data_IF_499362837869
#
_entry.id   IF_499362837869
#
_cell.length_a   1.000
_cell.length_b   1.000
_cell.length_c   1.000
_cell.angle_alpha   90.00
_cell.angle_beta   90.00
_cell.angle_gamma   90.00
#
_symmetry.space_group_name_H-M   'P 1'
#
loop_
_entity.id
_entity.type
_entity.pdbx_description
1 polymer ?
#
# COMPACT_ATOMS: atom_id res chain seq x y z
N UNK A 1 -38.95 19.45 30.02
CA UNK A 1 -38.79 18.32 31.10
C UNK A 1 -37.48 17.66 30.65
N UNK A 2 -36.92 16.91 31.88
CA UNK A 2 -35.71 16.05 31.66
C UNK A 2 -35.23 15.38 29.89
N UNK A 3 -36.71 14.95 30.04
CA UNK A 3 -36.56 13.80 28.55
C UNK A 3 -36.37 14.72 27.47
N UNK A 4 -37.07 15.77 27.34
CA UNK A 4 -36.60 16.58 25.69
C UNK A 4 -35.27 17.19 25.78
N UNK A 5 -34.54 17.69 27.15
CA UNK A 5 -33.24 17.68 27.32
C UNK A 5 -32.59 16.71 26.51
N UNK A 6 -32.89 15.12 27.32
CA UNK A 6 -32.29 14.39 26.73
C UNK A 6 -31.97 13.89 25.02
N UNK A 7 -33.34 13.87 24.60
CA UNK A 7 -33.67 13.78 23.75
C UNK A 7 -32.59 15.38 22.41
N UNK A 8 -32.86 16.03 22.76
CA UNK A 8 -31.98 17.23 22.49
C UNK A 8 -30.55 17.24 22.80
N UNK A 9 -29.76 16.37 23.71
CA UNK A 9 -28.56 15.96 23.94
C UNK A 9 -28.09 14.67 22.86
N UNK A 10 -28.79 13.78 22.79
CA UNK A 10 -28.83 12.66 21.59
C UNK A 10 -28.56 13.15 20.59
N UNK A 11 -29.39 14.03 19.83
CA UNK A 11 -29.72 14.43 18.65
C UNK A 11 -28.23 15.54 18.28
N UNK A 12 -27.58 16.31 19.06
CA UNK A 12 -26.49 16.79 19.08
C UNK A 12 -25.14 15.42 19.14
N UNK A 13 -25.33 14.74 19.51
CA UNK A 13 -24.13 13.74 19.90
C UNK A 13 -24.21 13.03 18.55
N UNK A 14 -25.21 12.53 17.47
CA UNK A 14 -25.54 12.22 16.31
C UNK A 14 -25.08 12.73 15.35
N UNK A 15 -25.37 14.13 15.45
CA UNK A 15 -24.74 16.07 14.66
C UNK A 15 -23.26 15.54 14.50
N UNK A 16 -22.74 15.33 15.69
CA UNK A 16 -21.53 15.69 16.13
C UNK A 16 -20.63 14.34 15.50
N UNK A 17 -20.95 13.29 15.88
CA UNK A 17 -20.64 11.48 14.99
C UNK A 17 -20.92 11.88 13.31
N UNK A 18 -21.85 12.40 13.03
CA UNK A 18 -22.14 12.28 11.36
C UNK A 18 -21.01 13.79 10.59
N UNK A 19 -20.57 15.12 11.38
CA UNK A 19 -19.99 15.65 11.38
C UNK A 19 -18.37 15.47 11.42
N UNK A 20 -18.17 14.47 12.39
CA UNK A 20 -16.43 13.82 12.88
C UNK A 20 -16.67 13.18 11.26
N UNK A 21 -17.69 12.06 11.06
CA UNK A 21 -17.51 11.45 9.87
C UNK A 21 -17.57 11.31 8.85
N UNK A 22 -17.78 13.22 8.03
CA UNK A 22 -18.06 13.52 7.00
C UNK A 22 -16.40 14.23 6.38
N UNK A 23 -16.31 14.66 8.08
CA UNK A 23 -14.73 14.95 7.83
C UNK A 23 -13.61 14.11 7.52
N UNK A 24 -13.77 12.92 8.41
CA UNK A 24 -12.40 11.79 7.96
C UNK A 24 -12.76 11.43 6.26
N UNK A 25 -14.06 11.30 6.48
CA UNK A 25 -14.43 10.56 4.79
C UNK A 25 -13.92 11.54 3.70
N UNK A 26 -14.11 12.82 4.23
CA UNK A 26 -13.50 14.12 3.40
C UNK A 26 -11.98 14.05 3.55
N UNK A 27 -11.21 14.08 4.32
CA UNK A 27 -9.67 13.83 4.51
C UNK A 27 -9.14 12.54 3.53
N UNK A 28 -10.30 11.48 3.89
CA UNK A 28 -9.66 9.96 3.16
C UNK A 28 -9.95 10.34 1.60
N UNK A 29 -11.17 11.06 1.00
CA UNK A 29 -11.74 10.96 -0.03
C UNK A 29 -10.95 12.31 -0.94
N UNK A 30 -10.34 13.10 0.34
CA UNK A 30 -10.05 14.85 -0.86
C UNK A 30 -8.77 14.31 -0.96
N UNK A 31 -7.62 13.28 -0.90
CA UNK A 31 -6.51 13.26 -1.99
C UNK A 31 -7.31 12.64 -3.40
N UNK A 32 -7.78 11.72 -3.73
CA UNK A 32 -8.39 11.27 -4.81
C UNK A 32 -9.11 12.64 -5.64
N UNK A 33 -9.40 13.39 -4.87
CA UNK A 33 -10.65 14.41 -5.49
C UNK A 33 -9.32 15.78 -6.30
N UNK A 34 -8.11 16.06 -5.09
CA UNK A 34 -7.52 16.16 -5.79
C UNK A 34 -6.38 16.07 -6.83
N UNK A 35 -6.45 14.76 -7.25
CA UNK A 35 -5.87 13.80 -7.63
C UNK A 35 -6.66 14.43 -9.35
N UNK A 36 -7.62 13.82 -8.95
CA UNK A 36 -8.66 14.05 -10.51
C UNK A 36 -8.46 15.34 -10.98
N UNK A 37 -8.84 16.30 -9.72
CA UNK A 37 -9.05 17.36 -10.12
C UNK A 37 -7.75 18.84 -10.82
N UNK A 38 -6.09 18.07 -9.99
CA UNK A 38 -5.69 18.78 -10.81
C UNK A 38 -4.98 17.93 -12.03
N UNK A 39 -4.05 18.41 -13.04
CA UNK A 39 -3.62 18.04 -14.33
C UNK A 39 -2.15 17.64 -13.74
N UNK A 40 -1.43 17.17 -15.09
CA UNK A 40 -0.14 16.55 -15.03
C UNK A 40 1.12 17.18 -13.98
N UNK A 41 1.32 18.75 -13.64
CA UNK A 41 1.49 18.90 -13.10
C UNK A 41 2.10 18.28 -11.59
N UNK A 42 0.97 18.00 -10.68
CA UNK A 42 0.73 16.99 -9.17
C UNK A 42 0.85 15.96 -8.96
N UNK A 43 0.53 15.16 -10.03
CA UNK A 43 0.16 14.05 -9.51
C UNK A 43 0.29 12.87 -10.73
N UNK A 44 1.18 11.84 -10.86
CA UNK A 44 1.42 10.44 -11.66
C UNK A 44 0.34 10.28 -12.39
N UNK A 45 -1.19 10.45 -12.27
CA UNK A 45 -2.49 10.18 -12.62
C UNK A 45 -2.51 10.96 -13.77
N UNK A 46 -2.09 12.55 -13.22
CA UNK A 46 -2.36 13.51 -14.51
C UNK A 46 -1.42 13.69 -15.66
N UNK A 47 -0.40 12.76 -15.59
CA UNK A 47 0.70 12.49 -16.73
C UNK A 47 0.20 12.68 -18.46
N UNK A 48 0.68 13.21 -19.15
CA UNK A 48 0.01 13.09 -20.65
C UNK A 48 -0.05 11.83 -21.05
N UNK A 49 -0.39 11.94 -22.50
CA UNK A 49 -0.21 10.27 -23.08
C UNK A 49 1.24 10.61 -23.10
N UNK A 50 1.81 9.20 -24.07
CA UNK A 50 3.11 8.58 -24.39
C UNK A 50 2.96 9.58 -25.76
N UNK A 51 2.24 9.77 -26.14
CA UNK A 51 2.11 10.49 -27.91
C UNK A 51 2.79 11.82 -27.66
N UNK A 52 1.83 12.33 -26.47
CA UNK A 52 2.21 13.96 -26.58
C UNK A 52 3.19 14.74 -26.08
N UNK A 53 4.58 13.63 -25.78
CA UNK A 53 5.04 14.09 -24.88
C UNK A 53 6.62 14.12 -25.52
N UNK A 54 6.84 13.99 -26.89
CA UNK A 54 7.88 14.55 -27.55
C UNK A 54 8.64 15.18 -28.07
N UNK A 55 7.93 16.63 -27.20
CA UNK A 55 8.31 17.88 -27.69
C UNK A 55 9.66 18.54 -27.03
N UNK A 56 9.81 18.57 -25.73
CA UNK A 56 10.39 19.07 -24.91
C UNK A 56 11.54 18.78 -24.00
N UNK A 57 12.71 19.30 -24.43
CA UNK A 57 13.60 19.04 -23.59
C UNK A 57 13.69 19.25 -22.05
N UNK A 58 14.44 19.04 -21.53
CA UNK A 58 14.89 18.92 -20.08
C UNK A 58 14.94 19.73 -19.63
N UNK A 59 15.14 21.05 -19.26
CA UNK A 59 15.20 22.13 -18.60
C UNK A 59 16.40 22.03 -17.28
N UNK A 60 16.64 20.83 -16.57
CA UNK A 60 17.51 20.96 -15.78
C UNK A 60 17.88 19.74 -15.51
N UNK A 61 19.36 19.36 -14.94
CA UNK A 61 20.40 17.99 -14.89
C UNK A 61 19.53 17.46 -13.60
N UNK A 62 18.74 17.18 -13.51
CA UNK A 62 18.07 16.35 -11.90
C UNK A 62 19.29 15.04 -11.90
N UNK A 63 20.01 14.59 -11.81
CA UNK A 63 21.06 13.49 -11.06
C UNK A 63 19.90 11.99 -10.86
N UNK A 64 19.77 11.12 -12.29
CA UNK A 64 18.55 10.20 -12.17
C UNK A 64 19.33 8.96 -11.75
N UNK A 65 20.31 9.07 -11.19
CA UNK A 65 20.53 8.10 -9.77
C UNK A 65 19.81 8.26 -8.88
N UNK A 66 20.12 9.46 -8.13
CA UNK A 66 18.95 9.97 -6.98
C UNK A 66 17.85 9.67 -6.49
N UNK A 67 17.23 9.91 -7.91
CA UNK A 67 15.61 9.38 -8.06
C UNK A 67 15.49 8.01 -8.20
N UNK A 68 16.32 7.33 -8.14
CA UNK A 68 16.36 5.63 -7.96
C UNK A 68 16.80 5.38 -6.74
N UNK A 69 17.36 5.92 -5.61
CA UNK A 69 16.78 5.67 -4.41
C UNK A 69 18.21 4.69 -3.67
N UNK A 70 19.53 4.52 -4.36
CA UNK A 70 20.60 3.83 -4.31
C UNK A 70 20.87 3.66 -2.99
N UNK A 71 20.80 4.84 -1.88
CA UNK A 71 21.38 4.71 -0.37
C UNK A 71 20.05 4.59 0.73
N UNK A 72 19.05 4.20 0.64
CA UNK A 72 18.34 4.14 1.74
C UNK A 72 17.55 2.38 1.81
N UNK A 73 18.34 1.40 1.18
CA UNK A 73 17.47 0.38 1.14
C UNK A 73 18.44 -0.38 2.74
N UNK A 74 19.52 -0.02 3.02
CA UNK A 74 20.09 -0.87 4.17
C UNK A 74 19.70 -0.29 5.34
N UNK A 75 19.48 1.26 5.38
CA UNK A 75 19.06 1.91 6.54
C UNK A 75 16.94 1.31 7.03
N UNK A 76 16.75 1.20 5.74
CA UNK A 76 15.27 0.70 5.85
C UNK A 76 14.80 -0.61 6.23
N UNK A 77 16.04 -1.59 6.21
CA UNK A 77 16.04 -3.20 6.49
C UNK A 77 16.21 -3.13 8.09
N UNK A 78 17.21 -2.20 8.17
CA UNK A 78 17.89 -2.15 9.67
C UNK A 78 16.79 -1.30 10.21
N UNK A 79 16.32 -0.42 9.98
CA UNK A 79 15.15 0.24 10.59
C UNK A 79 13.55 -0.43 11.21
N UNK A 80 13.56 -1.20 9.96
CA UNK A 80 12.21 -2.05 10.08
C UNK A 80 11.99 -3.27 10.62
N UNK A 81 13.63 -3.62 10.18
CA UNK A 81 13.60 -5.39 11.27
C UNK A 81 14.56 -4.97 12.72
N UNK A 82 15.24 -4.30 12.97
CA UNK A 82 16.13 -4.26 13.98
C UNK A 82 15.38 -3.15 15.07
N UNK A 83 14.84 -2.20 14.87
CA UNK A 83 14.18 -0.86 15.74
C UNK A 83 13.24 -2.03 16.37
N UNK A 84 12.06 -2.53 15.99
CA UNK A 84 11.30 -2.97 17.44
C UNK A 84 11.54 -4.66 17.83
N UNK A 85 12.72 -4.80 17.09
CA UNK A 85 13.32 -6.26 18.11
C UNK A 85 13.82 -5.72 19.18
N UNK A 86 15.04 -4.88 18.88
CA UNK A 86 15.26 -4.36 20.39
C UNK A 86 14.83 -3.31 21.17
N UNK A 87 13.67 -2.98 20.56
CA UNK A 87 12.43 -2.30 21.22
C UNK A 87 11.92 -3.43 22.51
N UNK A 88 11.39 -4.80 21.96
CA UNK A 88 11.24 -6.05 23.08
C UNK A 88 12.26 -6.27 23.76
N UNK A 89 13.56 -6.41 23.18
CA UNK A 89 14.59 -6.42 23.72
C UNK A 89 14.62 -6.05 25.07
N UNK A 90 14.58 -4.54 25.42
CA UNK A 90 14.90 -3.35 26.20
C UNK A 90 13.29 -3.51 27.14
N UNK A 91 12.36 -3.85 26.46
CA UNK A 91 11.15 -4.24 27.28
C UNK A 91 11.49 -4.55 29.01
N UNK A 92 10.84 -4.42 29.56
CA UNK A 92 11.15 -4.69 30.67
C UNK A 92 10.43 -5.79 31.19
N UNK A 93 9.63 -6.78 29.91
CA UNK A 93 9.36 -7.91 30.08
C UNK A 93 9.65 -9.46 30.95
N UNK A 94 8.60 -10.19 31.53
CA UNK A 94 9.36 -11.29 31.46
C UNK A 94 9.96 -12.53 30.51
N UNK A 95 11.08 -12.90 30.28
CA UNK A 95 11.66 -13.34 29.17
C UNK A 95 11.09 -14.22 28.03
N UNK A 96 9.83 -14.91 29.05
CA UNK A 96 9.01 -15.71 27.90
C UNK A 96 7.94 -14.78 27.02
N UNK A 97 7.59 -13.48 27.86
CA UNK A 97 6.74 -12.79 26.74
C UNK A 97 7.67 -12.09 26.15
N UNK A 98 8.87 -11.89 26.10
CA UNK A 98 9.67 -11.33 25.03
C UNK A 98 9.93 -12.16 24.06
N UNK A 99 10.22 -13.11 24.44
CA UNK A 99 10.45 -14.48 23.11
C UNK A 99 9.36 -14.59 22.66
N UNK A 100 8.20 -15.29 23.22
CA UNK A 100 6.77 -15.07 21.99
C UNK A 100 6.95 -13.58 21.28
N UNK A 101 6.88 -12.43 22.06
CA UNK A 101 6.50 -11.73 20.79
C UNK A 101 7.95 -11.23 19.88
N UNK A 102 9.23 -11.28 20.02
CA UNK A 102 10.17 -11.83 19.22
C UNK A 102 9.90 -12.23 18.11
N UNK A 103 9.58 -13.50 18.79
CA UNK A 103 8.71 -14.80 17.56
C UNK A 103 7.84 -14.12 16.46
N UNK A 104 6.85 -14.19 17.08
CA UNK A 104 5.68 -13.11 16.44
C UNK A 104 5.88 -12.08 15.84
N UNK A 105 6.60 -11.41 16.34
CA UNK A 105 7.29 -10.11 15.38
C UNK A 105 8.07 -10.90 13.76
N UNK A 106 9.06 -11.67 14.10
CA UNK A 106 10.04 -12.44 13.03
C UNK A 106 8.53 -12.91 11.95
N UNK A 107 7.70 -13.78 13.04
CA UNK A 107 6.54 -14.62 11.43
C UNK A 107 6.05 -13.66 10.87
N UNK A 108 5.41 -12.83 11.29
CA UNK A 108 4.47 -11.70 11.10
C UNK A 108 5.46 -10.73 9.57
N UNK A 109 6.77 -10.56 9.74
CA UNK A 109 7.49 -9.80 9.20
C UNK A 109 8.41 -10.66 7.81
N UNK A 110 8.52 -12.16 8.01
CA UNK A 110 9.38 -12.93 7.45
C UNK A 110 8.57 -12.85 6.02
N UNK A 111 7.42 -13.56 6.00
CA UNK A 111 6.61 -13.72 4.74
C UNK A 111 6.55 -12.29 3.92
N UNK A 112 6.24 -11.32 3.46
CA UNK A 112 6.20 -10.10 3.08
C UNK A 112 7.32 -9.71 2.60
N UNK A 113 8.61 -9.71 3.46
CA UNK A 113 9.88 -9.76 3.27
C UNK A 113 10.39 -10.69 2.30
N UNK A 114 9.97 -11.75 2.84
CA UNK A 114 10.70 -13.20 1.27
C UNK A 114 9.52 -12.75 -0.02
N UNK A 115 8.21 -12.45 -0.16
CA UNK A 115 7.93 -12.40 -1.16
C UNK A 115 8.09 -11.22 -1.95
N UNK A 116 8.49 -10.34 -1.17
CA UNK A 116 8.87 -8.90 -1.70
C UNK A 116 10.31 -8.78 -2.43
N UNK A 117 11.03 -9.83 -1.63
CA UNK A 117 12.73 -10.11 -2.43
C UNK A 117 12.42 -10.39 -3.10
N UNK A 118 11.67 -11.79 -3.21
CA UNK A 118 11.83 -12.73 -4.40
C UNK A 118 10.80 -12.03 -5.92
N UNK A 119 10.00 -10.95 -5.65
CA UNK A 119 9.55 -9.86 -6.57
C UNK A 119 10.57 -9.17 -7.39
N UNK A 120 10.98 -8.79 -6.57
CA UNK A 120 12.41 -7.99 -6.85
C UNK A 120 13.20 -8.48 -8.09
N UNK A 121 14.20 -9.78 -6.87
CA UNK A 121 15.04 -11.00 -7.25
C UNK A 121 14.87 -10.93 -9.08
N UNK A 122 13.55 -11.59 -8.86
CA UNK A 122 13.22 -11.94 -10.50
C UNK A 122 12.49 -11.58 -11.20
N UNK A 123 11.93 -10.09 -11.10
CA UNK A 123 11.85 -9.10 -12.09
C UNK A 123 12.30 -8.17 -12.02
N UNK A 124 12.39 -7.37 -10.85
CA UNK A 124 12.97 -6.32 -10.74
C UNK A 124 14.56 -6.26 -11.45
N UNK A 125 15.94 -7.13 -10.68
CA UNK A 125 17.04 -7.25 -11.08
C UNK A 125 17.09 -7.48 -12.74
N UNK A 126 15.76 -8.43 -13.61
CA UNK A 126 16.20 -8.11 -14.89
C UNK A 126 15.41 -6.84 -15.56
N UNK A 127 14.54 -6.29 -14.91
CA UNK A 127 14.38 -5.06 -15.65
C UNK A 127 14.87 -3.39 -15.23
N UNK A 128 16.26 -3.76 -13.98
CA UNK A 128 17.14 -2.64 -13.57
C UNK A 128 16.34 -2.00 -12.82
N UNK A 129 15.30 -2.26 -12.00
CA UNK A 129 14.98 -2.08 -11.01
C UNK A 129 15.59 -1.75 -9.63
N UNK A 130 15.85 -0.79 -9.18
CA UNK A 130 16.79 -0.68 -7.67
C UNK A 130 16.49 -1.04 -6.63
N UNK A 131 16.67 -1.89 -5.97
CA UNK A 131 16.79 -1.79 -4.50
C UNK A 131 16.18 -1.10 -3.35
N UNK A 132 16.82 0.22 -3.92
CA UNK A 132 17.22 1.37 -3.20
C UNK A 132 15.19 2.33 -3.36
N UNK A 133 14.89 2.04 -4.64
CA UNK A 133 13.82 2.39 -4.61
C UNK A 133 12.70 2.22 -4.60
N UNK A 134 12.71 0.39 -4.32
CA UNK A 134 11.66 -0.49 -3.55
C UNK A 134 11.93 -0.12 -1.93
N UNK A 135 12.88 -0.24 -1.29
CA UNK A 135 13.12 0.38 -0.05
C UNK A 135 12.14 1.38 0.29
N UNK A 136 12.26 2.61 -0.48
CA UNK A 136 11.88 3.88 -0.43
C UNK A 136 10.35 3.94 -0.11
N UNK A 137 9.60 3.03 -1.18
CA UNK A 137 8.43 3.06 -1.05
C UNK A 137 7.69 2.02 -0.03
N UNK A 138 8.87 0.73 0.69
CA UNK A 138 8.52 0.71 1.46
C UNK A 138 8.39 1.14 2.74
N UNK A 139 8.93 1.99 3.24
CA UNK A 139 9.30 2.96 4.81
C UNK A 139 8.00 3.91 4.24
N UNK A 140 8.05 4.96 2.77
CA UNK A 140 7.08 6.03 3.18
C UNK A 140 5.92 5.06 2.85
N UNK A 141 5.46 4.17 1.87
CA UNK A 141 4.18 3.38 1.74
C UNK A 141 3.87 3.21 3.28
N UNK A 142 4.76 2.03 3.97
CA UNK A 142 4.48 1.47 5.08
C UNK A 142 4.64 2.41 6.49
N UNK A 143 5.08 3.00 6.74
CA UNK A 143 5.37 4.17 7.72
C UNK A 143 4.66 5.26 7.90
N UNK A 144 4.37 6.06 6.95
CA UNK A 144 3.41 6.77 6.71
C UNK A 144 2.00 6.75 6.25
N UNK A 145 2.19 5.77 5.37
CA UNK A 145 0.23 5.00 5.31
C UNK A 145 -0.61 4.78 6.21
N UNK A 146 0.24 3.93 7.27
CA UNK A 146 -0.26 3.34 8.27
C UNK A 146 -0.36 4.39 9.44
N UNK A 147 0.46 5.80 9.40
CA UNK A 147 0.40 6.86 10.54
C UNK A 147 -1.03 7.31 10.28
N UNK A 148 -0.94 7.48 8.65
CA UNK A 148 -2.20 8.36 7.83
C UNK A 148 -3.44 7.70 8.81
N UNK A 149 -3.36 6.31 8.10
CA UNK A 149 -4.71 5.35 8.60
C UNK A 149 -5.04 5.14 9.69
N UNK A 150 -4.26 5.36 10.74
CA UNK A 150 -4.40 5.45 12.46
C UNK A 150 -4.92 7.00 12.77
N UNK A 151 -4.35 7.40 12.32
CA UNK A 151 -4.82 8.76 12.96
C UNK A 151 -6.90 9.22 12.13
N UNK A 152 -6.63 8.98 11.32
CA UNK A 152 -8.45 9.02 10.51
C UNK A 152 -9.02 7.40 11.02
N UNK A 153 -8.63 6.47 11.25
CA UNK A 153 -9.07 5.43 11.89
C UNK A 153 -9.61 5.61 13.56
N UNK A 154 -8.93 6.31 14.49
CA UNK A 154 -9.04 6.89 15.69
C UNK A 154 -10.17 8.51 15.40
N UNK A 155 -10.51 8.74 14.36
CA UNK A 155 -11.57 9.59 14.23
C UNK A 155 -12.90 9.20 13.81
N UNK A 156 -12.76 7.93 13.09
CA UNK A 156 -14.07 7.58 12.24
C UNK A 156 -14.45 6.17 13.17
N UNK A 157 -13.66 5.37 14.01
CA UNK A 157 -14.23 4.81 14.96
C UNK A 157 -15.10 5.37 15.88
N UNK A 158 -14.53 6.02 16.65
CA UNK A 158 -16.20 6.93 17.72
C UNK A 158 -17.08 7.28 16.97
N UNK A 159 -16.88 8.31 16.21
CA UNK A 159 -17.93 8.72 15.18
C UNK A 159 -18.79 7.46 14.23
N UNK A 160 -18.53 6.25 14.17
CA UNK A 160 -19.62 5.16 14.07
C UNK A 160 -20.35 5.03 14.72
N UNK A 161 -19.52 4.80 15.51
CA UNK A 161 -20.34 4.07 17.25
C UNK A 161 -21.48 5.16 17.66
N UNK A 162 -21.74 6.49 17.35
CA UNK A 162 -22.38 7.46 17.62
C UNK A 162 -23.25 8.07 16.87
N UNK A 163 -23.41 7.29 15.59
CA UNK A 163 -23.96 7.29 14.53
C UNK A 163 -25.08 5.98 14.10
N UNK A 164 -23.89 5.09 14.31
CA UNK A 164 -24.75 3.78 14.73
C UNK A 164 -24.78 2.90 15.97
N UNK A 165 -25.19 3.51 17.09
CA UNK A 165 -24.94 3.09 18.27
C UNK A 165 -25.53 0.99 18.37
N UNK A 166 -26.81 0.99 17.66
CA UNK A 166 -27.15 -0.57 17.96
C UNK A 166 -26.48 -1.38 16.91
N UNK A 167 -25.20 -0.87 15.95
CA UNK A 167 -24.99 -1.75 14.69
C UNK A 167 -23.49 -1.75 15.42
N UNK A 168 -23.20 -2.84 15.74
CA UNK A 168 -22.37 -3.43 16.68
C UNK A 168 -22.13 -4.96 16.52
N UNK A 169 -20.85 -4.91 15.90
CA UNK A 169 -19.87 -6.44 15.31
C UNK A 169 -19.92 -7.70 16.55
N UNK A 170 -19.57 -6.64 17.54
CA UNK A 170 -19.24 -6.96 18.84
C UNK A 170 -20.53 -7.37 20.02
N UNK A 171 -21.99 -7.27 19.26
CA UNK A 171 -22.95 -7.46 19.84
C UNK A 171 -23.74 -8.37 19.07
N UNK A 172 -24.30 -9.42 19.44
CA UNK A 172 -25.43 -10.15 18.95
C UNK A 172 -27.02 -10.39 19.55
N UNK A 173 -28.17 -10.41 18.48
CA UNK A 173 -28.18 -10.79 17.13
C UNK A 173 -27.82 -9.86 16.24
N UNK A 174 -27.15 -10.00 14.96
CA UNK A 174 -26.96 -8.93 13.83
C UNK A 174 -28.26 -9.20 12.91
N UNK A 175 -28.98 -7.84 13.18
CA UNK A 175 -30.05 -8.05 11.82
C UNK A 175 -29.36 -7.66 10.50
N UNK A 176 -29.86 -8.14 9.41
CA UNK A 176 -29.85 -7.75 7.84
C UNK A 176 -29.06 -6.15 7.75
N UNK A 177 -29.45 -5.01 8.04
CA UNK A 177 -29.69 -4.25 8.28
C UNK A 177 -28.10 -3.79 8.84
N UNK A 178 -27.92 -3.84 10.12
CA UNK A 178 -26.42 -4.02 10.52
C UNK A 178 -25.53 -4.79 10.00
N UNK A 179 -25.47 -5.75 9.56
CA UNK A 179 -24.20 -6.57 8.64
C UNK A 179 -24.37 -5.67 7.43
N UNK A 180 -24.96 -5.41 6.50
CA UNK A 180 -24.97 -4.23 5.50
C UNK A 180 -24.14 -3.07 6.43
N UNK A 181 -24.71 -2.34 7.16
CA UNK A 181 -23.97 -1.04 7.56
C UNK A 181 -22.53 -1.74 8.17
N UNK A 182 -22.22 -2.42 8.93
CA UNK A 182 -20.95 -2.82 8.92
C UNK A 182 -20.20 -3.18 7.76
N UNK A 183 -20.85 -3.77 7.27
CA UNK A 183 -20.00 -3.70 6.08
C UNK A 183 -19.69 -2.84 4.88
N UNK A 184 -20.48 -1.71 5.14
CA UNK A 184 -19.80 -0.31 4.62
C UNK A 184 -19.30 0.28 5.02
N UNK A 185 -19.21 0.44 6.48
CA UNK A 185 -18.37 0.96 7.62
C UNK A 185 -16.71 0.16 7.50
N UNK A 186 -16.61 -0.67 7.49
CA UNK A 186 -15.18 -1.42 7.08
C UNK A 186 -14.73 -1.10 5.57
N UNK A 187 -15.94 -0.90 4.64
CA UNK A 187 -15.62 -0.46 3.49
C UNK A 187 -15.16 0.63 3.78
N UNK A 188 -15.61 1.89 4.11
CA UNK A 188 -15.51 3.52 4.22
C UNK A 188 -14.12 3.76 5.22
N UNK A 189 -13.95 2.52 6.09
CA UNK A 189 -13.01 2.95 7.25
C UNK A 189 -11.76 2.11 7.01
N UNK A 190 -10.88 0.99 6.95
CA UNK A 190 -9.55 0.76 7.03
C UNK A 190 -9.87 0.38 4.93
N UNK A 191 -10.43 -0.68 4.51
CA UNK A 191 -10.68 -0.43 3.17
C UNK A 191 -10.61 1.03 2.55
N UNK A 192 -11.18 2.14 2.55
CA UNK A 192 -10.98 3.69 2.18
C UNK A 192 -9.66 3.96 2.24
N UNK A 193 -9.19 4.39 3.78
CA UNK A 193 -8.42 5.02 4.35
C UNK A 193 -6.96 4.82 4.07
N UNK A 194 -6.93 3.01 4.26
CA UNK A 194 -5.85 2.48 4.67
C UNK A 194 -5.25 2.05 2.51
N UNK A 195 -5.99 1.98 1.68
CA UNK A 195 -5.59 2.25 0.48
C UNK A 195 -5.58 3.55 -0.14
N UNK A 196 -5.76 4.36 0.54
CA UNK A 196 -5.71 5.69 -0.08
C UNK A 196 -4.53 6.37 0.87
N UNK A 197 -4.09 6.15 1.78
CA UNK A 197 -2.68 6.10 2.71
C UNK A 197 -1.60 5.44 1.36
N UNK A 198 -1.73 4.11 1.35
CA UNK A 198 -0.74 3.48 0.30
C UNK A 198 -0.74 4.59 -0.92
N UNK A 199 -1.79 4.51 -1.61
CA UNK A 199 -1.92 4.90 -2.82
C UNK A 199 -1.38 6.84 -3.11
N UNK A 200 -1.38 7.31 -2.15
CA UNK A 200 -0.97 8.62 -2.50
C UNK A 200 0.67 8.75 -2.26
N UNK A 201 1.20 7.32 -2.12
CA UNK A 201 2.69 7.76 -2.25
C UNK A 201 2.79 7.40 -3.32
N UNK A 202 2.50 6.34 -3.84
CA UNK A 202 2.50 6.06 -5.37
C UNK A 202 2.21 7.18 -6.78
N UNK A 203 1.38 7.92 -6.39
CA UNK A 203 0.25 9.21 -7.55
C UNK A 203 1.39 10.29 -7.04
N UNK A 204 1.80 10.67 -5.78
CA UNK A 204 2.45 11.85 -5.48
C UNK A 204 3.82 11.46 -6.05
N UNK A 205 4.00 10.19 -5.40
CA UNK A 205 6.09 9.81 -5.77
C UNK A 205 6.44 9.93 -7.50
N UNK A 206 5.60 9.16 -7.45
CA UNK A 206 6.50 8.18 -8.86
C UNK A 206 6.17 9.02 -10.17
N UNK A 207 7.47 9.62 -11.08
CA UNK A 207 7.12 9.84 -12.06
C UNK A 207 7.74 8.99 -13.44
N UNK A 208 7.19 9.28 -14.63
CA UNK A 208 7.45 8.44 -15.96
C UNK A 208 8.64 9.11 -16.04
N UNK A 209 8.58 10.32 -16.24
CA UNK A 209 10.31 11.05 -16.59
C UNK A 209 10.71 12.03 -15.84
N UNK A 210 11.94 12.53 -16.60
CA UNK A 210 12.54 13.22 -15.20
C UNK A 210 11.66 15.05 -15.03
N UNK A 211 11.31 15.15 -16.34
CA UNK A 211 10.71 16.10 -17.24
C UNK A 211 8.80 16.48 -16.62
N UNK A 212 8.77 15.20 -15.74
CA UNK A 212 7.51 15.31 -15.14
C UNK A 212 7.68 15.16 -13.75
N UNK A 213 9.02 15.23 -12.87
CA UNK A 213 9.53 16.24 -11.99
C UNK A 213 8.88 17.51 -11.66
N UNK A 214 7.86 18.08 -10.88
CA UNK A 214 7.53 19.39 -10.64
C UNK A 214 8.69 20.43 -10.60
N UNK A 215 8.98 21.73 -10.91
CA UNK A 215 10.10 22.35 -10.70
C UNK A 215 10.21 23.22 -9.02
N UNK A 216 9.26 22.51 -8.35
CA UNK A 216 9.13 22.46 -6.62
C UNK A 216 8.47 21.09 -6.03
N UNK A 217 9.33 21.09 -4.93
CA UNK A 217 8.51 20.02 -3.90
C UNK A 217 7.41 20.40 -2.92
N UNK A 218 7.25 19.47 -2.30
CA UNK A 218 6.02 19.41 -0.81
C UNK A 218 5.38 20.30 -0.82
N UNK A 219 4.65 20.37 -1.84
CA UNK A 219 3.37 22.07 -2.09
C UNK A 219 4.09 23.45 -2.46
N UNK A 220 5.15 23.19 -3.27
CA UNK A 220 6.13 24.83 -3.26
C UNK A 220 7.06 24.92 -2.32
N UNK A 221 6.81 24.21 -1.07
CA UNK A 221 7.72 24.95 0.16
C UNK A 221 9.01 24.97 -0.29
N UNK A 222 9.94 24.04 -1.50
CA UNK A 222 10.96 23.73 -1.35
C UNK A 222 11.42 23.60 -2.64
N UNK A 223 12.24 24.36 -3.20
CA UNK A 223 12.61 24.11 -4.89
C UNK A 223 13.55 23.01 -4.82
N UNK A 224 12.99 22.73 -6.09
CA UNK A 224 13.64 21.53 -7.02
C UNK A 224 15.07 21.86 -7.40
N UNK A 225 16.19 22.27 -6.59
CA UNK A 225 17.79 22.71 -6.57
C UNK A 225 18.33 21.03 -6.93
N UNK A 226 19.13 20.94 -7.84
CA UNK A 226 20.37 20.64 -7.79
C UNK A 226 20.77 20.31 -6.67
N UNK A 227 20.38 19.08 -5.53
CA UNK A 227 21.82 19.22 -4.32
C UNK A 227 20.13 19.32 -3.31
N UNK A 228 19.23 19.94 -3.57
CA UNK A 228 17.86 19.91 -2.35
C UNK A 228 17.23 18.85 -2.69
N UNK A 229 16.37 18.61 -1.22
CA UNK A 229 15.67 17.23 -0.96
C UNK A 229 15.08 16.72 -1.80
N UNK A 230 14.50 17.07 -2.62
CA UNK A 230 13.34 17.30 -3.55
C UNK A 230 13.30 15.78 -4.27
N UNK A 231 15.00 15.20 -4.70
CA UNK A 231 15.13 13.69 -5.31
C UNK A 231 14.72 12.73 -4.12
N UNK A 232 14.76 13.04 -2.90
CA UNK A 232 14.39 12.40 -1.62
C UNK A 232 12.68 12.03 -1.60
N UNK A 233 12.17 12.71 -2.54
CA UNK A 233 10.62 12.34 -2.43
C UNK A 233 10.26 12.26 -3.99
N UNK A 234 10.38 12.60 -5.14
CA UNK A 234 10.12 11.97 -6.26
C UNK A 234 11.23 10.97 -6.52
N UNK A 235 9.86 10.14 -7.67
CA UNK A 235 11.51 8.62 -8.01
C UNK A 235 10.58 8.28 -9.28
N UNK A 236 11.72 8.07 -10.11
CA UNK A 236 11.40 7.83 -12.02
C UNK A 236 10.81 5.80 -11.49
N UNK A 237 9.87 6.21 -12.40
CA UNK A 237 9.53 4.62 -13.01
C UNK A 237 9.18 4.95 -14.30
N UNK A 238 10.50 3.64 -14.75
CA UNK A 238 10.74 4.26 -16.37
C UNK A 238 10.01 3.47 -17.39
N UNK A 239 9.55 2.18 -16.54
CA UNK A 239 8.74 0.78 -16.54
C UNK A 239 7.65 0.76 -15.75
N UNK A 240 6.33 -0.32 -16.47
CA UNK A 240 5.75 -0.54 -15.89
C UNK A 240 5.66 -0.94 -14.66
N UNK A 241 6.61 -1.65 -14.50
CA UNK A 241 7.89 -2.78 -13.80
C UNK A 241 8.01 -1.97 -12.18
N UNK A 242 8.15 -0.77 -12.24
CA UNK A 242 8.77 -0.21 -11.07
C UNK A 242 7.97 0.47 -10.69
N UNK A 243 6.52 0.62 -11.22
CA UNK A 243 5.18 1.16 -10.55
C UNK A 243 4.83 -0.49 -9.38
N UNK A 244 4.92 -1.09 -10.59
CA UNK A 244 4.23 -2.72 -9.89
C UNK A 244 4.87 -2.97 -8.68
N UNK A 245 5.80 -3.16 -9.22
CA UNK A 245 7.00 -3.22 -7.79
C UNK A 245 7.07 -2.74 -6.47
N UNK A 246 7.31 -0.91 -6.73
CA UNK A 246 6.70 -0.45 -5.95
C UNK A 246 5.35 -0.11 -5.07
N UNK A 247 4.73 -0.77 -6.38
CA UNK A 247 2.79 -1.13 -5.21
C UNK A 247 3.18 -1.93 -4.15
N UNK A 248 3.82 -2.80 -4.88
CA UNK A 248 4.05 -4.68 -3.65
C UNK A 248 4.33 -3.73 -2.65
N UNK A 249 5.85 -3.10 -2.79
CA UNK A 249 6.56 -2.38 -1.82
C UNK A 249 5.89 -1.50 -0.93
N UNK A 250 4.84 -0.75 -1.55
CA UNK A 250 4.15 0.13 -0.76
C UNK A 250 2.96 -1.07 0.62
N UNK A 251 2.87 -2.55 -0.43
CA UNK A 251 1.42 -2.56 0.91
C UNK A 251 2.40 -3.52 1.65
N UNK A 252 3.26 -4.23 1.47
CA UNK A 252 4.45 -4.84 2.17
C UNK A 252 4.69 -3.97 3.48
N UNK A 253 5.34 -2.98 3.29
CA UNK A 253 5.28 -1.75 4.29
C UNK A 253 4.41 -1.63 5.00
N UNK A 254 3.45 -1.24 4.86
CA UNK A 254 2.42 -0.87 5.32
C UNK A 254 1.78 -2.43 6.64
N UNK A 255 1.54 -3.36 5.65
CA UNK A 255 1.78 -4.91 6.58
C UNK A 255 2.75 -4.95 7.69
N UNK A 256 3.78 -4.97 7.18
CA UNK A 256 4.82 -4.77 8.62
C UNK A 256 4.67 -3.98 9.22
N UNK A 257 3.99 -2.54 9.25
CA UNK A 257 3.92 -1.91 10.70
C UNK A 257 2.65 -1.85 11.02
N UNK A 258 1.61 -2.59 10.70
CA UNK A 258 0.35 -2.58 11.08
C UNK A 258 0.36 -4.32 11.99
N UNK A 259 1.44 -5.24 11.52
CA UNK A 259 1.48 -5.94 12.30
C UNK A 259 2.33 -6.02 13.72
N UNK A 260 3.45 -5.12 13.69
CA UNK A 260 3.42 -4.37 14.61
C UNK A 260 3.28 -3.59 15.78
N UNK A 261 1.39 -3.40 15.28
CA UNK A 261 0.61 -2.62 15.73
C UNK A 261 -0.30 -3.97 16.58
N UNK A 262 -0.34 -5.19 15.88
CA UNK A 262 -0.54 -6.45 16.56
C UNK A 262 -0.04 -7.12 17.94
N UNK A 263 0.84 -7.06 17.53
CA UNK A 263 2.20 -7.85 18.02
C UNK A 263 2.28 -7.21 19.79
N UNK A 264 2.37 -5.74 19.87
CA UNK A 264 2.19 -5.17 20.34
C UNK A 264 1.15 -4.95 21.31
N UNK A 265 -0.02 -4.89 20.72
CA UNK A 265 -1.19 -4.73 21.67
C UNK A 265 -1.93 -5.51 22.43
N UNK A 266 -0.91 -6.69 22.69
CA UNK A 266 -1.71 -7.76 23.91
C UNK A 266 -3.07 -8.52 23.79
N UNK A 267 -3.88 -8.36 22.69
CA UNK A 267 -4.83 -8.46 22.59
C UNK A 267 -5.44 -9.81 21.98
N UNK A 268 -4.25 -10.91 21.63
CA UNK A 268 -4.25 -12.07 21.72
C UNK A 268 -3.25 -12.87 22.01
N UNK A 269 -3.09 -14.20 22.28
CA UNK A 269 -2.06 -14.80 22.17
C UNK A 269 -0.82 -14.47 20.84
N UNK A 270 0.14 -13.84 21.32
CA UNK A 270 0.94 -13.30 20.07
C UNK A 270 1.27 -14.08 18.77
N UNK A 271 1.35 -15.68 19.49
CA UNK A 271 1.54 -16.80 18.41
C UNK A 271 0.73 -16.87 17.14
N UNK A 272 -0.82 -17.23 17.98
CA UNK A 272 -1.83 -17.52 16.99
C UNK A 272 -1.89 -16.37 16.21
N UNK A 273 -2.27 -15.65 16.64
CA UNK A 273 -2.35 -13.71 15.64
C UNK A 273 -1.26 -14.19 14.62
N UNK A 274 -0.04 -14.10 14.89
CA UNK A 274 1.08 -14.35 13.99
C UNK A 274 0.98 -15.36 13.27
N UNK A 275 0.60 -16.65 13.13
CA UNK A 275 0.52 -17.52 12.44
C UNK A 275 -0.86 -17.28 11.64
N UNK A 276 -1.99 -16.57 12.18
CA UNK A 276 -3.13 -16.19 11.34
C UNK A 276 -2.49 -14.97 10.21
N UNK A 277 -1.75 -14.34 10.51
CA UNK A 277 -1.34 -12.83 9.63
C UNK A 277 -0.45 -13.41 8.82
N UNK A 278 0.56 -14.85 9.14
CA UNK A 278 1.34 -15.80 7.74
C UNK A 278 0.67 -15.52 7.14
N UNK A 279 -0.79 -16.21 7.22
CA UNK A 279 -1.60 -16.45 5.91
C UNK A 279 -1.76 -15.45 4.97
N UNK A 280 -1.76 -14.20 5.59
CA UNK A 280 -3.00 -13.09 5.50
C UNK A 280 -1.85 -11.84 4.57
N UNK A 281 -0.36 -12.23 4.99
CA UNK A 281 0.49 -11.43 4.98
C UNK A 281 0.70 -10.82 3.36
N UNK A 282 0.37 -11.19 2.54
CA UNK A 282 0.21 -11.31 0.82
C UNK A 282 -0.23 -10.29 0.34
N UNK A 283 -2.06 -10.33 0.85
CA UNK A 283 -3.10 -9.94 0.81
C UNK A 283 -3.03 -8.09 0.74
N UNK A 284 -2.34 -7.26 1.69
CA UNK A 284 -1.83 -6.33 1.33
C UNK A 284 -1.34 -5.87 0.21
N UNK A 285 -0.50 -6.76 -0.30
CA UNK A 285 0.64 -6.66 -0.92
C UNK A 285 -0.44 -6.65 -2.28
N UNK A 286 -1.21 -7.95 -2.75
CA UNK A 286 -1.87 -8.20 -4.01
C UNK A 286 -2.92 -6.93 -4.34
N UNK A 287 -3.81 -6.44 -2.66
CA UNK A 287 -4.36 -4.93 -3.28
C UNK A 287 -3.76 -3.92 -3.52
N UNK A 288 -2.74 -3.43 -2.75
CA UNK A 288 -1.68 -2.55 -3.60
C UNK A 288 -1.74 -2.81 -4.72
N UNK A 289 -0.86 -4.24 -4.86
CA UNK A 289 -0.51 -4.29 -6.41
C UNK A 289 -1.24 -4.48 -7.62
N UNK A 290 -2.82 -4.26 -6.91
CA UNK A 290 -4.39 -3.65 -8.05
C UNK A 290 -4.27 -2.23 -8.20
N UNK A 291 -3.95 -1.68 -7.51
CA UNK A 291 -3.85 0.12 -7.65
C UNK A 291 -2.44 0.23 -8.35
N UNK A 292 -1.45 -0.68 -8.01
CA UNK A 292 -0.18 -0.48 -9.08
C UNK A 292 -0.29 -0.78 -10.48
N UNK A 293 -1.36 -1.62 -10.78
CA UNK A 293 -1.09 -2.39 -11.80
C UNK A 293 -1.87 -1.31 -12.85
N UNK A 294 -3.70 -0.68 -11.96
CA UNK A 294 -4.21 0.50 -12.51
C UNK A 294 -3.24 1.71 -13.15
N UNK A 295 -2.22 2.17 -11.88
CA UNK A 295 -1.71 2.58 -12.28
C UNK A 295 -0.52 3.23 -13.52
N UNK A 296 -0.45 1.52 -13.48
CA UNK A 296 0.86 1.37 -14.51
C UNK A 296 0.01 1.62 -16.43
N UNK A 297 -1.54 0.86 -16.07
CA UNK A 297 -1.92 1.02 -17.43
C UNK A 297 -2.11 2.81 -17.58
N UNK A 298 -2.29 3.56 -16.50
CA UNK A 298 -2.42 5.16 -16.71
C UNK A 298 -1.14 5.71 -17.41
N UNK A 299 -0.24 4.82 -16.99
CA UNK A 299 0.78 5.76 -16.95
C UNK A 299 1.60 5.42 -18.13
N UNK A 300 1.30 4.52 -19.24
CA UNK A 300 2.13 4.15 -20.20
C UNK A 300 0.96 3.16 -21.03
N UNK A 301 -0.22 2.83 -20.66
CA UNK A 301 -1.37 3.25 -22.15
C UNK A 301 -1.43 4.92 -22.77
N UNK A 302 -1.97 4.06 -24.14
CA UNK A 302 -2.60 5.22 -24.77
C UNK A 302 -4.09 5.04 -24.93
N UNK A 303 -4.58 6.43 -24.90
CA UNK A 303 -6.37 6.66 -25.43
C UNK A 303 -7.27 5.56 -24.24
N UNK A 304 -8.17 5.04 -25.05
CA UNK A 304 -9.16 4.22 -24.19
C UNK A 304 -9.03 3.48 -23.16
N UNK A 305 -7.28 3.02 -23.26
CA UNK A 305 -6.87 1.75 -22.51
C UNK A 305 -6.33 1.92 -21.32
N UNK A 306 -6.04 3.75 -21.04
CA UNK A 306 -6.23 4.12 -19.37
C UNK A 306 -7.28 4.19 -18.65
N UNK A 307 -7.42 3.30 -17.58
CA UNK A 307 -8.31 3.45 -16.84
C UNK A 307 -8.89 4.80 -16.43
N UNK A 308 -10.06 4.93 -15.88
CA UNK A 308 -10.40 5.70 -14.87
C UNK A 308 -9.89 5.68 -13.38
N UNK A 309 -9.78 6.23 -12.78
CA UNK A 309 -9.13 6.81 -11.11
C UNK A 309 -9.85 5.78 -10.15
N UNK A 310 -11.21 5.34 -10.03
CA UNK A 310 -12.55 4.73 -9.46
C UNK A 310 -11.97 3.19 -9.80
N UNK A 311 -11.58 2.70 -11.39
CA UNK A 311 -11.62 1.65 -11.74
C UNK A 311 -10.53 1.25 -11.73
N UNK A 312 -9.20 1.81 -10.72
CA UNK A 312 -7.99 1.41 -10.45
C UNK A 312 -8.06 1.46 -8.47
N UNK A 313 -8.74 2.35 -8.04
CA UNK A 313 -8.94 1.99 -6.38
C UNK A 313 -10.10 1.40 -5.76
N UNK A 314 -10.81 1.05 -6.35
CA UNK A 314 -12.39 0.48 -6.00
C UNK A 314 -12.27 -0.80 -5.37
N UNK A 315 -11.44 -1.27 -6.52
CA UNK A 315 -11.31 -2.69 -5.91
C UNK A 315 -10.58 -2.78 -4.86
N UNK A 316 -9.21 -2.29 -4.84
CA UNK A 316 -9.00 -2.46 -3.65
C UNK A 316 -9.38 -2.40 -2.43
N UNK A 317 -10.25 -1.19 -2.25
CA UNK A 317 -10.91 -0.95 -1.07
C UNK A 317 -11.62 -0.96 -0.74
N UNK A 318 -12.91 -2.23 -1.94
CA UNK A 318 -13.92 -3.05 -1.34
C UNK A 318 -13.71 -4.18 -1.05
N UNK A 319 -12.20 -4.93 -1.51
CA UNK A 319 -11.87 -6.42 -1.11
C UNK A 319 -11.33 -5.98 0.36
N UNK A 320 -10.17 -4.77 0.50
CA UNK A 320 -9.79 -5.00 1.98
C UNK A 320 -10.86 -4.84 2.68
N UNK A 321 -11.98 -3.74 3.28
CA UNK A 321 -12.78 -3.53 3.70
C UNK A 321 -13.67 -4.74 3.81
N UNK A 322 -13.89 -5.67 3.33
CA UNK A 322 -14.69 -6.68 3.34
C UNK A 322 -13.87 -8.07 4.18
N UNK A 323 -12.29 -7.73 3.67
CA UNK A 323 -11.83 -8.77 4.68
C UNK A 323 -12.08 -8.46 6.02
N UNK A 324 -11.84 -7.53 6.15
CA UNK A 324 -11.66 -6.81 7.68
C UNK A 324 -12.74 -7.53 8.25
N UNK A 325 -14.09 -6.85 7.55
CA UNK A 325 -15.19 -7.03 7.88
C UNK A 325 -15.77 -8.50 8.38
N UNK A 326 -14.64 -9.75 7.45
CA UNK A 326 -14.99 -10.76 7.94
C UNK A 326 -14.50 -11.13 8.93
N UNK A 327 -13.08 -10.69 9.04
CA UNK A 327 -12.44 -11.47 9.96
C UNK A 327 -12.68 -10.68 11.40
N UNK A 328 -13.41 -9.53 11.55
CA UNK A 328 -13.82 -9.12 12.62
C UNK A 328 -14.93 -10.24 12.64
N UNK A 329 -15.91 -10.14 11.87
CA UNK A 329 -17.26 -11.24 12.27
C UNK A 329 -17.03 -12.54 12.87
N UNK A 330 -15.92 -13.08 12.16
CA UNK A 330 -15.33 -14.41 12.83
C UNK A 330 -15.43 -14.85 14.32
N UNK A 331 -14.13 -13.55 14.44
CA UNK A 331 -13.78 -12.95 15.62
C UNK A 331 -14.89 -12.39 16.79
N UNK A 332 -15.91 -12.04 16.38
CA UNK A 332 -17.20 -12.20 17.18
C UNK A 332 -18.43 -13.17 17.64
N UNK A 333 -18.07 -14.06 16.66
CA UNK A 333 -18.72 -15.31 16.70
C UNK A 333 -18.27 -16.14 17.68
N UNK A 334 -17.28 -16.25 17.74
CA UNK A 334 -16.35 -17.18 18.59
C UNK A 334 -16.65 -16.64 19.96
N UNK A 335 -16.58 -14.91 20.57
CA UNK A 335 -16.67 -14.12 21.94
C UNK A 335 -18.25 -14.52 22.03
N UNK A 336 -19.14 -15.03 21.55
CA UNK A 336 -20.46 -15.15 21.43
C UNK A 336 -21.35 -16.24 21.18
N UNK A 337 -20.46 -17.17 21.35
CA UNK A 337 -20.51 -18.95 20.87
C UNK A 337 -21.81 -19.60 22.17
N UNK A 338 -21.60 -18.85 22.98
CA UNK A 338 -22.64 -19.13 24.01
C UNK A 338 -23.71 -18.23 24.12
N UNK A 339 -24.19 -17.28 23.64
CA UNK A 339 -25.45 -16.21 23.18
C UNK A 339 -25.96 -16.01 22.17
N UNK A 340 -25.50 -17.14 21.27
CA UNK A 340 -26.30 -17.49 20.05
C UNK A 340 -26.65 -18.86 20.04
N UNK A 341 -28.48 -18.78 20.34
CA UNK A 341 -29.18 -19.95 21.21
C UNK A 341 -29.39 -21.20 19.84
N UNK A 342 -28.77 -21.08 18.89
CA UNK A 342 -28.87 -22.08 16.94
C UNK A 342 -27.89 -22.11 17.07
N UNK A 343 -27.28 -23.09 17.08
CA UNK A 343 -26.04 -23.74 16.47
C UNK A 343 -25.98 -23.62 15.20
N UNK A 344 -27.80 -23.97 14.30
CA UNK A 344 -27.70 -23.51 12.76
C UNK A 344 -27.34 -22.19 12.30
N UNK A 345 -28.03 -21.23 13.43
CA UNK A 345 -27.86 -19.73 13.01
C UNK A 345 -26.31 -19.37 13.16
N UNK A 346 -25.36 -19.77 14.29
CA UNK A 346 -23.85 -19.51 14.25
C UNK A 346 -23.15 -20.47 12.92
N UNK A 347 -23.70 -21.37 12.57
CA UNK A 347 -22.99 -22.19 11.01
C UNK A 347 -23.49 -21.31 10.07
N UNK A 348 -24.67 -20.66 9.79
CA UNK A 348 -24.65 -20.07 8.63
C UNK A 348 -23.86 -18.61 8.82
N UNK A 349 -24.18 -17.49 10.09
CA UNK A 349 -23.86 -16.44 10.02
C UNK A 349 -22.02 -16.55 9.86
N UNK A 350 -21.66 -17.66 10.41
CA UNK A 350 -19.98 -18.10 10.48
C UNK A 350 -19.70 -18.74 9.07
N UNK A 351 -20.37 -19.09 8.34
CA UNK A 351 -20.07 -19.47 7.01
C UNK A 351 -20.28 -18.59 5.91
N UNK A 352 -21.40 -17.45 5.77
CA UNK A 352 -21.10 -15.75 5.87
C UNK A 352 -19.38 -14.95 5.14
N UNK A 353 -19.30 -15.03 6.49
CA UNK A 353 -18.05 -14.52 6.78
C UNK A 353 -17.06 -15.36 6.25
N UNK A 354 -16.64 -16.72 6.08
CA UNK A 354 -15.76 -17.48 5.49
C UNK A 354 -15.80 -17.33 3.91
N UNK A 355 -16.72 -17.42 3.86
CA UNK A 355 -17.13 -16.84 2.20
C UNK A 355 -16.99 -15.48 1.66
N UNK A 356 -17.28 -14.71 2.23
CA UNK A 356 -16.90 -13.29 2.02
C UNK A 356 -14.90 -12.91 2.35
N UNK A 357 -14.72 -13.84 3.56
CA UNK A 357 -13.21 -13.91 3.85
C UNK A 357 -12.39 -14.26 1.95
N UNK A 358 -13.10 -15.62 2.03
CA UNK A 358 -12.11 -16.39 0.72
C UNK A 358 -13.00 -15.91 -0.62
N UNK A 359 -13.92 -14.82 -0.82
CA UNK A 359 -13.74 -14.06 -2.01
C UNK A 359 -13.22 -13.01 -2.60
N UNK A 360 -13.16 -12.50 -0.82
CA UNK A 360 -12.13 -11.04 -0.92
C UNK A 360 -10.81 -11.08 -1.09
N UNK A 361 -10.25 -12.56 -0.81
CA UNK A 361 -8.83 -13.03 -0.57
C UNK A 361 -8.72 -13.71 -2.02
N UNK A 362 -9.26 -14.61 -2.39
CA UNK A 362 -8.98 -15.66 -3.18
C UNK A 362 -9.36 -14.55 -4.59
N UNK A 363 -10.56 -14.18 -4.70
CA UNK A 363 -11.22 -13.30 -5.52
C UNK A 363 -9.97 -12.23 -6.57
N UNK A 364 -9.17 -11.23 -5.40
CA UNK A 364 -8.51 -10.18 -5.10
C UNK A 364 -7.10 -10.90 -6.14
N UNK A 365 -6.67 -12.12 -5.62
CA UNK A 365 -5.53 -13.12 -6.34
C UNK A 365 -5.73 -13.00 -7.31
N UNK A 366 -7.05 -13.33 -7.82
CA UNK A 366 -7.63 -14.05 -9.40
C UNK A 366 -7.41 -12.67 -10.20
N UNK A 367 -7.98 -11.33 -9.57
CA UNK A 367 -8.38 -10.27 -10.43
C UNK A 367 -7.37 -9.77 -10.47
N UNK A 368 -5.65 -10.06 -9.62
CA UNK A 368 -4.42 -9.78 -10.24
C UNK A 368 -4.37 -10.55 -10.54
N UNK A 369 -4.50 -11.67 -10.99
CA UNK A 369 -3.78 -12.44 -12.56
C UNK A 369 -4.46 -12.48 -13.40
N UNK A 370 -5.60 -12.33 -13.22
CA UNK A 370 -6.51 -12.38 -14.49
C UNK A 370 -6.23 -10.50 -15.41
N UNK A 371 -5.97 -9.45 -14.36
CA UNK A 371 -5.69 -8.16 -15.47
C UNK A 371 -4.32 -8.28 -15.78
N UNK A 372 -3.32 -8.91 -15.03
CA UNK A 372 -1.83 -9.16 -15.10
C UNK A 372 -1.79 -10.00 -16.48
N UNK A 373 -2.79 -11.06 -16.68
CA UNK A 373 -2.71 -11.77 -17.89
C UNK A 373 -1.84 -13.36 -17.50
N UNK A 374 -1.90 -13.43 -16.35
CA UNK A 374 -1.34 -14.71 -15.82
C UNK A 374 -2.63 -15.95 -15.39
N UNK A 375 -3.52 -15.54 -16.94
CA UNK A 375 -4.28 -16.43 -17.15
C UNK A 375 -4.20 -17.87 -17.35
N UNK A 376 -4.38 -18.99 -16.24
CA UNK A 376 -4.38 -20.22 -16.54
C UNK A 376 -3.16 -20.76 -17.21
N UNK A 377 -2.13 -21.00 -16.47
CA UNK A 377 -0.91 -22.49 -16.76
C UNK A 377 -1.93 -23.62 -17.44
N UNK A 378 -3.10 -23.77 -17.33
CA UNK A 378 -4.22 -25.31 -17.78
C UNK A 378 -3.91 -25.05 -19.80
N UNK A 379 -3.82 -23.45 -19.95
CA UNK A 379 -3.73 -23.25 -21.59
C UNK A 379 -2.49 -23.95 -22.52
N UNK A 380 -1.68 -23.75 -21.88
CA UNK A 380 -0.34 -24.26 -23.08
C UNK A 380 0.66 -22.99 -23.58
N UNK A 381 0.28 -21.98 -22.53
CA UNK A 381 0.88 -21.03 -23.04
C UNK A 381 0.90 -19.65 -21.53
N UNK A 382 1.67 -20.75 -21.34
CA UNK A 382 1.90 -19.87 -19.56
C UNK A 382 2.99 -18.88 -20.05
N UNK A 383 3.11 -17.81 -20.49
CA UNK A 383 4.00 -16.53 -19.94
C UNK A 383 3.32 -15.74 -18.61
N UNK A 384 4.80 -16.13 -17.74
CA UNK A 384 4.28 -15.77 -16.13
C UNK A 384 4.35 -14.64 -16.18
N UNK A 385 3.34 -13.63 -15.31
CA UNK A 385 4.33 -11.62 -15.34
C UNK A 385 5.46 -11.67 -15.09
N UNK A 386 5.87 -12.54 -14.59
CA UNK A 386 7.18 -12.43 -14.37
C UNK A 386 8.04 -12.99 -14.96
N UNK A 387 7.94 -13.31 -16.66
CA UNK A 387 8.67 -13.63 -18.12
C UNK A 387 9.07 -12.10 -18.56
N UNK A 388 10.82 -11.98 -18.82
CA UNK A 388 10.75 -10.93 -19.57
C UNK A 388 9.90 -10.64 -21.14
N UNK A 389 9.67 -9.82 -21.60
CA UNK A 389 9.04 -9.23 -22.52
C UNK A 389 7.51 -9.59 -21.98
N UNK A 390 6.73 -10.01 -21.02
CA UNK A 390 5.37 -9.76 -20.78
C UNK A 390 4.88 -8.71 -20.55
N UNK A 391 5.12 -7.67 -20.09
CA UNK A 391 4.97 -6.77 -19.88
C UNK A 391 4.77 -5.75 -21.29
N UNK A 392 6.21 -5.87 -22.00
CA UNK A 392 5.98 -5.19 -23.08
C UNK A 392 5.36 -5.60 -24.13
N UNK A 393 4.93 -6.93 -24.04
CA UNK A 393 3.48 -7.25 -25.17
C UNK A 393 2.45 -6.52 -24.86
N UNK A 394 2.46 -6.02 -23.36
CA UNK A 394 0.60 -5.67 -23.05
C UNK A 394 0.61 -4.09 -22.78
N UNK A 395 1.92 -3.46 -23.30
CA UNK A 395 2.63 -1.77 -23.51
C UNK A 395 3.08 -1.87 -24.47
N UNK A 396 2.56 -2.09 -25.58
CA UNK A 396 3.38 -2.36 -26.99
C UNK A 396 3.89 -0.78 -27.51
N UNK A 397 3.40 0.57 -27.07
CA UNK A 397 3.46 1.71 -27.36
C UNK A 397 4.82 2.45 -26.20
N UNK A 398 4.66 1.84 -24.74
CA UNK A 398 5.56 2.22 -23.91
C UNK A 398 6.99 1.97 -23.69
N UNK A 399 7.37 1.05 -24.41
CA UNK A 399 8.83 0.49 -24.11
C UNK A 399 9.87 0.95 -25.15
N UNK A 400 9.45 1.86 -26.07
CA UNK A 400 10.63 2.16 -27.29
C UNK A 400 12.15 2.79 -26.44
N UNK A 401 11.53 2.97 -25.08
CA UNK A 401 12.95 3.82 -24.44
C UNK A 401 14.13 2.57 -24.17
N UNK A 402 14.96 2.63 -25.16
CA UNK A 402 16.16 1.72 -25.17
C UNK A 402 16.65 1.99 -23.80
N UNK A 403 17.03 1.06 -22.94
CA UNK A 403 17.32 1.15 -21.59
C UNK A 403 19.10 2.12 -21.96
N UNK A 404 19.37 3.29 -21.16
CA UNK A 404 20.32 3.94 -21.93
C UNK A 404 21.62 2.67 -22.22
N UNK A 405 22.30 2.99 -23.24
CA UNK A 405 22.83 1.61 -23.76
C UNK A 405 24.08 1.27 -22.39
N UNK A 406 24.15 0.40 -22.16
CA UNK A 406 24.97 0.27 -20.90
C UNK A 406 26.30 0.76 -21.09
N UNK A 407 26.26 1.84 -20.41
CA UNK A 407 27.97 2.56 -20.54
C UNK A 407 28.73 1.15 -20.32
N UNK A 408 29.57 0.57 -21.11
CA UNK A 408 30.25 -0.41 -20.71
C UNK A 408 31.68 -0.04 -19.09
N UNK A 409 31.10 -1.24 -18.17
CA UNK A 409 31.51 -1.49 -17.04
C UNK A 409 32.89 -1.06 -16.92
N UNK A 410 33.71 -1.18 -17.98
CA UNK A 410 34.81 -1.31 -18.26
C UNK A 410 35.55 0.14 -17.53
N UNK A 411 34.93 1.16 -17.98
CA UNK A 411 34.91 2.56 -18.12
C UNK A 411 35.18 3.42 -17.07
N UNK A 412 34.32 2.68 -15.43
CA UNK A 412 33.93 2.93 -14.46
C UNK A 412 35.27 2.43 -13.65
N UNK A 413 36.14 1.55 -14.36
CA UNK A 413 37.29 1.28 -13.73
C UNK A 413 38.71 2.22 -13.75
N UNK A 414 38.47 2.56 -15.24
CA UNK A 414 39.75 3.90 -15.41
C UNK A 414 39.68 4.42 -14.99
N UNK A 415 38.31 5.18 -14.72
CA UNK A 415 38.18 6.83 -13.93
C UNK A 415 38.91 6.17 -12.62
N UNK A 416 39.00 5.51 -11.38
CA UNK A 416 39.21 5.19 -10.57
C UNK A 416 40.68 4.82 -10.52
N UNK A 417 41.56 4.47 -11.45
CA UNK A 417 42.65 4.42 -11.90
C UNK A 417 43.12 5.95 -12.22
N UNK A 418 43.21 6.64 -12.91
CA UNK A 418 43.67 7.79 -13.17
C UNK A 418 43.83 8.62 -12.08
N UNK A 419 43.12 8.68 -11.24
CA UNK A 419 43.20 9.20 -9.76
C UNK A 419 44.66 8.77 -8.71
N UNK A 420 45.46 8.19 -9.19
CA UNK A 420 46.56 8.11 -8.24
C UNK A 420 47.94 8.48 -8.93
N UNK A 421 47.89 10.24 -9.14
CA UNK A 421 49.23 11.10 -9.81
C UNK A 421 50.33 10.65 -8.50
N UNK A 422 51.24 10.24 -8.62
CA UNK A 422 52.45 10.05 -7.84
C UNK A 422 52.72 11.77 -7.14
N UNK A 423 52.34 12.03 -6.27
CA UNK A 423 52.76 12.98 -5.81
C UNK A 423 54.59 12.98 -5.57
N UNK A 424 54.85 13.82 -6.09
CA UNK A 424 56.61 14.33 -6.39
C UNK A 424 56.98 14.85 -5.09
N UNK A 425 57.72 14.35 -4.42
CA UNK A 425 58.58 15.05 -3.41
C UNK A 425 59.59 15.91 -3.57
N UNK A 426 59.53 17.11 -3.35
CA UNK A 426 60.45 18.15 -3.39
C UNK A 426 61.05 17.73 -1.75
#
# INVERSE_FOLDING_TARGET
TPALARTSAQAMDVLHGWALLLAALGLASGPWCWIGLRGTATSAWGSPPLEDARGEQPSSPVDAGKLQGGGCALITVASLALGPIVAILIAGEPEHQRCARAVSYCLCWLPSFLLLFFAWWRVGVANQVQAGLFAAFCISGGSLGVLFAVVLEMMEEPAWRIVSPDCNLLKMPLTIECTASASAMWILTPGLIEETGKAMWLFFRLRRRVEDVPGGCCCGAFGARPGGCCGCWYKLALTPYHVVLCALATGAGFEVVENTKYVFSGLLPALELAVARVATSGLHMVWTGLIGWGLARRLFCTGCQRPSLLRVILPSIIMHGLFDYSLLGLSSLERYRTQVPSEERRVHIGGLFVITLFLSSCGACCALAFLTGASSCCAGRCSCCCSPGFWEARFPDGVSVQPPARAPMTAAREVQRGARQPLLRC
#
